data_IF_871118947804
#
_entry.id   IF_871118947804
#
_cell.length_a   1.000
_cell.length_b   1.000
_cell.length_c   1.000
_cell.angle_alpha   90.00
_cell.angle_beta   90.00
_cell.angle_gamma   90.00
#
_symmetry.space_group_name_H-M   'P 1'
#
loop_
_entity.id
_entity.type
_entity.pdbx_description
1 polymer ?
#
# COMPACT_ATOMS: atom_id res chain seq x y z
N UNK A 1 7.28 -13.99 -10.75
CA UNK A 1 6.64 -14.08 -8.96
C UNK A 1 7.38 -12.85 -7.94
N UNK A 2 8.60 -13.19 -7.96
CA UNK A 2 9.76 -12.36 -7.61
C UNK A 2 9.14 -11.18 -7.77
N UNK A 3 8.86 -10.37 -8.50
CA UNK A 3 9.11 -8.77 -8.71
C UNK A 3 7.51 -8.48 -8.07
N UNK A 4 6.82 -9.37 -8.44
CA UNK A 4 5.07 -8.80 -7.57
C UNK A 4 5.45 -8.98 -6.19
N UNK A 5 5.35 -10.17 -5.83
CA UNK A 5 5.39 -10.18 -4.37
C UNK A 5 6.13 -8.70 -3.40
N UNK A 6 6.92 -8.52 -4.49
CA UNK A 6 8.03 -7.25 -3.61
C UNK A 6 7.28 -5.61 -3.77
N UNK A 7 6.44 -6.13 -5.02
CA UNK A 7 5.88 -4.36 -5.41
C UNK A 7 4.41 -4.78 -4.98
N UNK A 8 3.41 -4.88 -5.87
CA UNK A 8 1.76 -5.16 -5.94
C UNK A 8 1.35 -6.03 -4.93
N UNK A 9 2.13 -7.11 -4.19
CA UNK A 9 1.16 -7.77 -3.21
C UNK A 9 2.04 -7.07 -1.75
N UNK A 10 2.99 -6.65 -1.86
CA UNK A 10 3.30 -5.86 -0.59
C UNK A 10 2.07 -4.60 -0.94
N UNK A 11 2.10 -3.64 -1.64
CA UNK A 11 1.39 -2.50 -1.55
C UNK A 11 -0.26 -2.79 -1.36
N UNK A 12 -0.25 -3.94 -1.83
CA UNK A 12 -1.69 -4.76 -1.39
C UNK A 12 -2.40 -5.22 -0.38
N UNK A 13 -1.39 -5.11 0.87
CA UNK A 13 -1.68 -5.69 2.26
C UNK A 13 -1.04 -4.48 3.40
N UNK A 14 -0.62 -3.52 2.74
CA UNK A 14 0.39 -2.80 3.47
C UNK A 14 -0.36 -1.32 3.18
N UNK A 15 -0.55 -0.60 2.25
CA UNK A 15 -1.16 0.47 1.49
C UNK A 15 -2.62 0.73 2.49
N UNK A 16 -2.92 -0.15 2.75
CA UNK A 16 -4.99 0.02 3.48
C UNK A 16 -4.72 -0.11 4.85
N UNK A 17 -3.63 0.12 5.28
CA UNK A 17 -3.31 -0.17 7.32
C UNK A 17 -3.94 0.91 8.09
N UNK A 18 -3.69 1.74 7.11
CA UNK A 18 -4.08 3.49 7.73
C UNK A 18 -5.48 3.45 7.76
N UNK A 19 -6.40 3.24 6.35
CA UNK A 19 -7.80 3.14 5.82
C UNK A 19 -8.25 2.55 6.89
N UNK A 20 -8.23 0.79 7.15
CA UNK A 20 -9.21 0.11 7.45
C UNK A 20 -8.59 -0.32 9.45
N UNK A 21 -7.56 0.16 9.58
CA UNK A 21 -6.76 0.02 10.83
C UNK A 21 -6.67 1.23 11.57
N UNK A 22 -6.78 2.34 11.26
CA UNK A 22 -6.88 3.60 11.78
C UNK A 22 -8.10 4.13 12.73
N UNK A 23 -9.07 3.15 12.15
CA UNK A 23 -10.10 2.84 13.32
C UNK A 23 -10.49 1.69 14.41
N UNK A 24 -10.01 1.97 15.37
CA UNK A 24 -10.01 0.72 16.51
C UNK A 24 -10.79 -0.29 16.28
N UNK A 25 -12.18 0.25 16.46
CA UNK A 25 -13.28 -0.98 16.31
C UNK A 25 -13.34 -1.81 15.58
N UNK A 26 -12.55 -1.30 14.13
CA UNK A 26 -12.81 -1.76 13.13
C UNK A 26 -11.69 -3.22 13.14
N UNK A 27 -10.82 -2.87 13.74
CA UNK A 27 -9.40 -3.57 13.41
C UNK A 27 -8.66 -3.79 15.22
N UNK A 28 -9.73 -4.47 16.21
CA UNK A 28 -8.74 -4.24 17.64
C UNK A 28 -7.72 -5.30 17.67
N UNK A 29 -6.36 -4.51 18.38
CA UNK A 29 -4.69 -5.57 18.37
C UNK A 29 -5.70 -6.62 19.35
N UNK A 30 -6.43 -6.85 19.87
CA UNK A 30 -6.76 -8.01 21.11
C UNK A 30 -8.20 -8.11 21.29
N UNK A 31 -8.23 -8.71 22.12
CA UNK A 31 -9.79 -8.73 22.89
C UNK A 31 -9.75 -9.28 24.12
N UNK A 32 -10.17 -8.23 25.41
CA UNK A 32 -10.01 -8.99 26.61
C UNK A 32 -11.48 -9.24 27.43
N UNK A 33 -11.02 -10.22 28.14
CA UNK A 33 -12.21 -11.07 28.59
C UNK A 33 -13.13 -10.33 29.58
N UNK A 34 -13.39 -9.38 29.87
CA UNK A 34 -13.93 -8.99 30.85
C UNK A 34 -15.30 -8.21 30.30
N UNK A 35 -17.10 -8.53 30.85
CA UNK A 35 -17.51 -8.79 30.42
C UNK A 35 -18.33 -7.39 29.87
N UNK A 36 -18.35 -6.28 29.78
CA UNK A 36 -18.86 -4.66 29.08
C UNK A 36 -17.87 -4.49 28.01
N UNK A 37 -16.86 -4.49 27.89
CA UNK A 37 -16.02 -3.80 26.65
C UNK A 37 -14.45 -4.68 26.47
N UNK A 38 -15.26 -5.53 25.22
CA UNK A 38 -13.72 -6.25 24.71
C UNK A 38 -12.86 -5.81 24.17
N UNK A 39 -12.96 -4.41 24.08
CA UNK A 39 -12.62 -3.80 23.11
C UNK A 39 -10.43 -3.21 24.04
N UNK A 40 -9.46 -3.61 23.45
CA UNK A 40 -8.28 -2.93 24.15
C UNK A 40 -8.29 -1.70 24.94
N UNK A 41 -7.58 -1.64 25.99
CA UNK A 41 -7.43 -0.51 26.57
C UNK A 41 -6.71 0.87 25.50
N UNK A 42 -6.61 1.97 25.90
CA UNK A 42 -6.54 3.27 25.73
C UNK A 42 -4.79 2.92 25.01
N UNK A 43 -4.10 2.61 26.09
CA UNK A 43 -2.59 2.45 25.87
C UNK A 43 -2.04 1.31 24.49
N UNK A 44 -2.65 0.03 24.27
CA UNK A 44 -2.75 -0.50 23.74
C UNK A 44 -2.76 0.18 22.13
N UNK A 45 -4.49 0.53 22.24
CA UNK A 45 -5.12 0.94 21.02
C UNK A 45 -3.85 2.04 20.68
N UNK A 46 -3.31 3.00 21.35
CA UNK A 46 -2.29 4.24 20.81
C UNK A 46 -1.21 3.57 20.46
N UNK A 47 -0.56 2.63 20.57
CA UNK A 47 0.56 1.86 20.22
C UNK A 47 0.41 0.97 18.68
N UNK A 48 -0.76 0.70 18.70
CA UNK A 48 -1.39 -0.03 17.48
C UNK A 48 -1.60 1.46 16.43
N UNK A 49 -2.59 2.23 16.66
CA UNK A 49 -2.40 3.52 15.59
C UNK A 49 -1.47 3.72 15.48
N UNK A 50 -0.41 3.82 16.02
CA UNK A 50 1.00 4.56 16.06
C UNK A 50 2.00 3.74 15.33
N UNK A 51 1.95 2.74 15.33
CA UNK A 51 2.43 1.32 14.32
C UNK A 51 1.88 1.43 12.62
N UNK A 52 0.49 1.22 13.31
CA UNK A 52 -0.12 1.38 11.52
C UNK A 52 0.31 2.39 10.47
N UNK A 53 0.21 4.12 11.59
CA UNK A 53 0.44 4.66 11.22
C UNK A 53 2.03 5.10 10.64
N UNK A 54 3.07 4.53 11.21
CA UNK A 54 4.58 4.26 10.86
C UNK A 54 4.70 3.79 9.69
N UNK A 55 3.77 2.39 9.61
CA UNK A 55 4.06 1.43 8.77
C UNK A 55 3.47 1.78 7.38
N UNK A 56 2.37 2.87 7.14
CA UNK A 56 1.66 3.27 6.16
C UNK A 56 2.20 4.59 5.69
N UNK A 57 3.29 5.12 6.27
CA UNK A 57 3.84 6.40 5.61
C UNK A 57 4.64 5.96 4.28
N UNK A 58 4.62 6.28 3.07
CA UNK A 58 5.48 6.16 2.04
C UNK A 58 7.22 7.03 2.27
N UNK A 59 8.04 6.73 2.09
CA UNK A 59 9.31 6.85 2.18
C UNK A 59 9.65 8.26 1.77
N UNK A 60 9.98 9.08 2.37
CA UNK A 60 10.36 10.52 1.26
C UNK A 60 11.43 9.91 0.27
N UNK A 61 12.31 8.76 0.47
CA UNK A 61 13.13 8.68 -0.65
C UNK A 61 12.88 7.50 -1.88
N UNK A 62 11.27 8.08 -2.06
CA UNK A 62 10.74 7.21 -3.02
C UNK A 62 11.96 7.34 -4.49
N UNK A 63 12.60 6.64 -4.58
CA UNK A 63 13.48 6.69 -5.65
C UNK A 63 13.11 5.75 -6.39
N UNK A 64 12.63 5.76 -7.56
CA UNK A 64 12.68 4.59 -8.86
C UNK A 64 13.95 4.50 -9.29
N UNK A 65 14.57 3.74 -8.78
CA UNK A 65 15.85 3.40 -9.11
C UNK A 65 16.28 3.20 -10.58
N UNK A 66 17.25 3.90 -10.81
CA UNK A 66 17.80 4.64 -12.12
C UNK A 66 18.45 3.02 -13.22
N UNK A 67 18.83 4.07 -14.30
CA UNK A 67 18.90 2.51 -15.51
C UNK A 67 20.41 1.77 -15.36
N UNK A 68 19.98 0.83 -14.92
CA UNK A 68 21.04 -0.19 -14.88
C UNK A 68 21.38 -1.35 -16.00
N UNK A 69 20.18 -1.11 -16.80
CA UNK A 69 20.47 -1.39 -18.45
C UNK A 69 20.73 -0.14 -19.40
N UNK A 70 22.05 -0.47 -19.99
CA UNK A 70 22.51 0.16 -21.08
C UNK A 70 22.18 -0.08 -22.44
N UNK A 71 21.39 -1.24 -22.93
CA UNK A 71 21.29 -2.07 -23.79
C UNK A 71 19.89 -1.82 -24.36
N UNK A 72 19.59 -1.08 -25.58
CA UNK A 72 18.30 -0.77 -26.29
C UNK A 72 17.52 -1.80 -25.67
N UNK A 73 17.40 -2.59 -26.66
CA UNK A 73 16.10 -3.85 -26.10
C UNK A 73 15.30 -3.61 -24.73
N UNK A 74 16.33 -3.96 -23.34
CA UNK A 74 16.18 -3.97 -22.00
C UNK A 74 15.21 -2.72 -21.76
N UNK A 75 16.21 -1.49 -22.37
CA UNK A 75 15.54 -0.03 -21.81
C UNK A 75 14.26 0.13 -22.74
N UNK A 76 13.95 -0.18 -23.97
CA UNK A 76 12.50 -0.30 -25.07
C UNK A 76 11.77 -0.93 -23.91
N UNK A 77 11.55 -2.33 -23.01
CA UNK A 77 10.85 -3.39 -22.49
C UNK A 77 10.95 -2.38 -21.33
N UNK A 78 11.66 -1.54 -20.87
CA UNK A 78 10.91 -0.83 -19.64
C UNK A 78 10.21 0.26 -19.74
N UNK A 79 10.28 1.01 -20.75
CA UNK A 79 10.01 1.75 -21.07
C UNK A 79 8.52 1.29 -21.06
N UNK A 80 8.11 0.62 -22.02
CA UNK A 80 7.01 0.03 -22.68
C UNK A 80 6.20 -0.70 -21.51
N UNK A 81 6.79 -1.54 -20.73
CA UNK A 81 5.87 -1.54 -18.86
C UNK A 81 5.56 -0.48 -18.47
N UNK A 82 6.57 0.88 -18.26
CA UNK A 82 5.98 1.82 -17.30
C UNK A 82 4.99 2.66 -18.26
N UNK A 83 4.75 2.39 -19.45
CA UNK A 83 4.09 2.87 -20.08
C UNK A 83 2.33 1.90 -20.08
N UNK A 84 2.17 1.05 -19.73
CA UNK A 84 1.41 0.01 -19.84
C UNK A 84 1.01 0.21 -17.90
N UNK A 85 1.89 0.65 -17.53
CA UNK A 85 1.46 0.58 -16.25
C UNK A 85 0.77 2.53 -15.92
N UNK A 86 1.33 3.43 -16.37
CA UNK A 86 0.51 4.40 -16.76
C UNK A 86 -0.94 4.20 -16.97
N UNK A 87 -1.18 3.62 -17.88
CA UNK A 87 -2.62 3.18 -19.02
C UNK A 87 -3.06 2.81 -17.66
N UNK A 88 -3.13 1.47 -16.58
CA UNK A 88 -3.58 1.03 -16.09
C UNK A 88 -3.95 1.68 -14.57
N UNK A 89 -2.77 2.79 -14.67
CA UNK A 89 -3.34 4.04 -13.46
C UNK A 89 -4.13 4.61 -13.56
N UNK A 90 -4.49 4.97 -15.27
CA UNK A 90 -5.54 5.88 -15.94
C UNK A 90 -6.98 5.29 -15.36
N UNK A 91 -6.84 4.02 -16.17
CA UNK A 91 -7.87 2.95 -16.23
C UNK A 91 -8.31 3.02 -14.17
N UNK A 92 -7.77 2.36 -13.91
CA UNK A 92 -8.17 2.33 -11.88
C UNK A 92 -8.52 3.55 -11.57
N UNK A 93 -8.05 4.57 -12.10
CA UNK A 93 -8.87 5.93 -11.63
C UNK A 93 -10.30 6.76 -12.32
N UNK A 94 -10.03 6.11 -13.51
CA UNK A 94 -11.37 6.22 -14.47
C UNK A 94 -12.57 5.61 -13.57
N UNK A 95 -12.10 4.55 -13.37
CA UNK A 95 -12.93 3.10 -12.62
C UNK A 95 -13.15 3.19 -11.10
N UNK A 96 -12.97 4.35 -10.72
CA UNK A 96 -12.96 4.71 -9.29
C UNK A 96 -13.74 5.71 -8.87
N UNK A 97 -13.85 6.51 -9.92
CA UNK A 97 -15.05 7.67 -9.91
C UNK A 97 -16.14 7.83 -9.95
N UNK A 98 -17.02 6.51 -9.75
CA UNK A 98 -18.03 6.28 -9.74
C UNK A 98 -18.49 5.38 -8.38
N UNK A 99 -17.35 5.23 -7.69
CA UNK A 99 -16.79 3.38 -6.21
C UNK A 99 -17.50 4.99 -5.31
N UNK A 100 -18.47 4.47 -4.38
CA UNK A 100 -18.06 5.29 -3.16
C UNK A 100 -17.46 4.71 -2.11
N UNK A 101 -16.63 3.20 -2.30
CA UNK A 101 -15.57 3.53 -1.53
C UNK A 101 -14.52 2.49 -2.72
N UNK A 102 -13.42 4.17 -3.04
CA UNK A 102 -12.51 3.32 -4.31
C UNK A 102 -11.77 2.97 -3.51
N UNK A 103 -11.30 1.66 -4.60
CA UNK A 103 -9.94 0.81 -4.41
C UNK A 103 -8.63 1.51 -5.02
N UNK A 104 -7.82 1.69 -4.22
CA UNK A 104 -7.07 2.67 -4.77
C UNK A 104 -5.29 1.81 -4.50
N UNK A 105 -5.25 1.01 -3.73
CA UNK A 105 -4.17 0.63 -2.92
C UNK A 105 -3.04 -0.59 -4.34
N UNK A 106 -3.61 -0.41 -5.50
CA UNK A 106 -2.76 -1.62 -6.20
C UNK A 106 -3.30 -0.10 -7.74
N UNK A 107 -2.99 1.01 -7.50
CA UNK A 107 -3.15 1.93 -8.58
C UNK A 107 -1.02 2.06 -8.40
N UNK A 108 -0.49 2.07 -9.88
CA UNK A 108 1.05 1.70 -10.48
C UNK A 108 1.88 2.93 -9.48
N UNK A 109 0.79 4.38 -9.56
CA UNK A 109 1.50 5.31 -8.57
C UNK A 109 1.73 5.14 -7.22
N UNK A 110 0.88 4.02 -6.68
CA UNK A 110 0.86 4.16 -5.69
C UNK A 110 1.69 2.86 -4.67
N UNK A 111 1.83 1.73 -5.87
CA UNK A 111 2.87 0.63 -5.52
C UNK A 111 4.32 1.04 -5.45
N UNK A 112 4.93 0.60 -4.60
CA UNK A 112 6.72 0.51 -4.38
C UNK A 112 7.37 -0.30 -5.19
N UNK A 113 8.80 0.06 -5.56
CA UNK A 113 9.23 -1.19 -6.65
C UNK A 113 10.01 -2.31 -5.44
N UNK A 114 10.10 -2.15 -4.19
CA UNK A 114 10.28 -2.93 -3.13
C UNK A 114 9.65 -2.84 -1.53
N UNK A 115 9.99 -3.66 -0.82
CA UNK A 115 9.72 -3.54 0.46
C UNK A 115 10.25 -2.30 1.33
N UNK A 116 10.26 -1.21 1.74
CA UNK A 116 10.87 -0.36 2.44
C UNK A 116 10.17 0.41 3.46
N UNK A 117 8.99 0.09 3.74
CA UNK A 117 8.39 0.66 4.83
C UNK A 117 8.91 0.05 6.03
#
# INVERSE_FOLDING_TARGET
MVMFTASAQHAAVNNAQLDYFGWMPNAPLGLMLSTVCSFPDVNSTMHGLATVYLLSKKPADFIRTDTHFTQSVPVETVARFRSDLKRLSCDIRTRNVDLKLPYVYLDPASVEDSVTC
#
